data_IF_676108581518
#
_entry.id   IF_676108581518
#
_cell.length_a   1.000
_cell.length_b   1.000
_cell.length_c   1.000
_cell.angle_alpha   90.00
_cell.angle_beta   90.00
_cell.angle_gamma   90.00
#
_symmetry.space_group_name_H-M   'P 1'
#
loop_
_entity.id
_entity.type
_entity.pdbx_description
1 polymer ?
#
# COMPACT_ATOMS: atom_id res chain seq x y z
N UNK A 1 19.35 6.05 28.34
CA UNK A 1 19.19 6.79 26.87
C UNK A 1 18.43 6.35 26.23
N UNK A 2 16.85 6.73 25.67
CA UNK A 2 16.10 6.70 25.26
C UNK A 2 16.13 6.56 23.84
N UNK A 3 16.14 5.70 23.01
CA UNK A 3 16.00 5.98 21.48
C UNK A 3 14.57 6.30 21.41
N UNK A 4 14.01 7.61 21.03
CA UNK A 4 12.98 7.70 20.82
C UNK A 4 12.40 7.64 19.26
N UNK A 5 11.96 6.04 19.24
CA UNK A 5 11.21 6.13 17.39
C UNK A 5 10.44 7.10 16.72
N UNK A 6 10.49 8.88 17.43
CA UNK A 6 9.31 9.11 16.69
C UNK A 6 9.28 9.85 15.55
N UNK A 7 8.60 9.12 14.15
CA UNK A 7 8.13 9.92 13.32
C UNK A 7 8.06 11.02 13.05
N UNK A 8 9.12 11.94 12.97
CA UNK A 8 8.71 13.07 12.81
C UNK A 8 7.75 14.08 11.89
N UNK A 9 6.81 13.67 11.53
CA UNK A 9 5.58 13.63 10.08
C UNK A 9 5.88 14.60 9.30
N UNK A 10 7.36 14.82 9.21
CA UNK A 10 7.83 16.43 8.40
C UNK A 10 8.16 15.41 7.02
N UNK A 11 7.86 15.63 5.99
CA UNK A 11 7.55 14.78 4.56
C UNK A 11 9.33 15.91 3.78
N UNK A 12 9.46 17.06 4.76
CA UNK A 12 10.80 17.01 4.07
C UNK A 12 12.00 16.77 4.60
N UNK A 13 11.55 15.98 5.88
CA UNK A 13 12.75 15.95 7.12
C UNK A 13 14.17 14.93 6.37
N UNK A 14 15.18 14.67 6.17
CA UNK A 14 16.52 14.11 5.74
C UNK A 14 16.50 13.12 6.82
N UNK A 15 16.14 13.28 7.86
CA UNK A 15 16.17 12.49 9.05
C UNK A 15 15.31 10.70 8.48
N UNK A 16 14.29 11.13 8.40
CA UNK A 16 12.89 10.04 8.69
C UNK A 16 12.94 9.18 7.17
N UNK A 17 14.21 8.79 6.55
CA UNK A 17 14.31 8.09 5.56
C UNK A 17 13.45 8.88 4.18
N UNK A 18 13.82 10.56 3.76
CA UNK A 18 12.95 10.56 1.79
C UNK A 18 13.73 9.80 1.35
N UNK A 19 15.19 9.86 1.31
CA UNK A 19 16.11 9.53 0.46
C UNK A 19 15.60 7.63 -0.14
N UNK A 20 15.39 7.27 1.04
CA UNK A 20 15.09 5.79 0.79
C UNK A 20 14.24 5.69 0.00
N UNK A 21 13.16 6.27 0.62
CA UNK A 21 11.74 6.34 0.27
C UNK A 21 11.80 6.67 -1.50
N UNK A 22 12.38 7.66 -1.84
CA UNK A 22 12.60 8.30 -3.17
C UNK A 22 13.18 7.54 -3.97
N UNK A 23 14.34 6.36 -3.78
CA UNK A 23 14.86 5.66 -4.55
C UNK A 23 13.72 4.44 -4.69
N UNK A 24 13.26 4.01 -3.72
CA UNK A 24 12.16 2.65 -3.65
C UNK A 24 11.34 3.30 -4.94
N UNK A 25 10.61 4.61 -4.69
CA UNK A 25 9.84 4.84 -5.91
C UNK A 25 10.51 4.89 -7.37
N UNK A 26 11.24 5.44 -7.50
CA UNK A 26 12.20 5.52 -8.96
C UNK A 26 12.33 3.83 -9.34
N UNK A 27 12.49 2.91 -8.16
CA UNK A 27 12.77 1.69 -8.89
C UNK A 27 11.26 0.55 -9.04
N UNK A 28 10.25 1.22 -8.39
CA UNK A 28 9.11 0.71 -8.82
C UNK A 28 8.83 1.49 -10.02
N UNK A 29 9.13 2.79 -10.02
CA UNK A 29 8.33 3.28 -11.64
C UNK A 29 9.31 2.40 -12.60
N UNK A 30 10.58 2.41 -12.25
CA UNK A 30 11.75 2.01 -13.60
C UNK A 30 10.63 0.02 -13.97
N UNK A 31 10.14 -0.17 -13.13
CA UNK A 31 9.41 -1.94 -13.74
C UNK A 31 8.07 -1.79 -14.20
N UNK A 32 7.56 -0.16 -14.22
CA UNK A 32 6.69 -0.20 -15.23
C UNK A 32 6.55 -0.78 -16.37
N UNK A 33 5.57 -1.10 -17.39
CA UNK A 33 5.42 -1.64 -18.53
C UNK A 33 5.20 -0.15 -19.52
N UNK A 34 5.65 0.41 -20.28
CA UNK A 34 5.03 1.06 -21.31
C UNK A 34 3.71 1.42 -21.88
N UNK A 35 2.86 0.76 -20.84
CA UNK A 35 0.97 0.23 -21.19
C UNK A 35 0.11 1.75 -20.62
N UNK A 36 -0.81 1.48 -21.05
CA UNK A 36 -2.15 2.37 -20.13
C UNK A 36 -2.22 1.38 -18.55
N UNK A 37 -1.48 1.94 -17.67
CA UNK A 37 -2.48 1.55 -16.30
C UNK A 37 -3.55 2.49 -15.92
N UNK A 38 -4.98 1.13 -16.06
CA UNK A 38 -6.11 1.65 -16.15
C UNK A 38 -6.28 1.32 -14.47
N UNK A 39 -6.48 1.83 -13.16
CA UNK A 39 -7.35 1.41 -12.05
C UNK A 39 -8.59 0.55 -12.68
N UNK A 40 -9.06 -0.52 -12.46
CA UNK A 40 -10.20 -1.04 -12.40
C UNK A 40 -10.63 -1.33 -10.87
N UNK A 41 -11.60 -0.36 -10.59
CA UNK A 41 -12.11 -0.98 -9.30
C UNK A 41 -13.25 -1.68 -9.64
N UNK A 42 -13.51 -2.56 -9.22
CA UNK A 42 -14.94 -3.27 -9.15
C UNK A 42 -15.93 -2.69 -8.01
N UNK A 43 -17.24 -2.08 -8.86
CA UNK A 43 -17.66 -1.11 -8.04
C UNK A 43 -18.83 -1.98 -7.67
N UNK A 44 -18.49 -2.04 -6.59
CA UNK A 44 -19.51 -2.75 -5.21
C UNK A 44 -19.55 -4.02 -4.89
N UNK A 45 -19.36 -4.91 -4.25
CA UNK A 45 -19.18 -5.98 -3.86
C UNK A 45 -20.40 -6.25 -3.04
N UNK A 46 -20.76 -4.83 -2.49
CA UNK A 46 -22.53 -5.34 -1.62
C UNK A 46 -23.44 -6.65 -1.74
N UNK A 47 -23.45 -7.20 -2.69
CA UNK A 47 -24.03 -8.22 -3.22
C UNK A 47 -23.41 -9.61 -2.74
N UNK A 48 -21.90 -9.47 -3.05
CA UNK A 48 -21.13 -10.81 -2.24
C UNK A 48 -20.62 -10.40 -1.00
N UNK A 49 -20.83 -9.34 -0.24
CA UNK A 49 -20.55 -9.34 0.91
C UNK A 49 -21.15 -10.39 2.60
N UNK A 50 -22.62 -10.43 1.96
CA UNK A 50 -23.00 -11.86 2.46
C UNK A 50 -22.63 -13.20 2.23
N UNK A 51 -21.87 -13.79 1.58
CA UNK A 51 -21.54 -15.14 0.65
C UNK A 51 -20.04 -14.87 1.26
N UNK A 52 -19.22 -13.64 1.14
CA UNK A 52 -18.39 -13.92 1.70
C UNK A 52 -18.11 -14.03 3.19
N UNK A 53 -19.04 -12.92 4.09
CA UNK A 53 -19.42 -13.38 5.46
C UNK A 53 -19.54 -14.55 5.94
N UNK A 54 -20.27 -15.51 5.26
CA UNK A 54 -21.00 -16.50 5.41
C UNK A 54 -19.58 -17.83 5.34
N UNK A 55 -18.90 -17.38 3.92
CA UNK A 55 -17.41 -18.49 3.47
C UNK A 55 -15.93 -17.63 4.19
N UNK A 56 -16.17 -17.08 5.18
CA UNK A 56 -14.45 -15.88 5.62
C UNK A 56 -13.57 -17.23 5.70
N UNK A 57 -14.00 -18.50 6.57
CA UNK A 57 -12.73 -19.65 6.91
C UNK A 57 -12.53 -19.97 5.53
N UNK A 58 -12.96 -20.21 4.36
CA UNK A 58 -12.23 -20.68 3.24
C UNK A 58 -11.82 -19.21 2.34
N UNK A 59 -12.01 -18.03 2.30
CA UNK A 59 -11.54 -17.20 1.28
C UNK A 59 -10.99 -16.10 2.07
N UNK A 60 -10.80 -15.83 3.08
CA UNK A 60 -9.57 -14.80 3.94
C UNK A 60 -8.99 -15.92 4.85
N UNK A 61 -8.12 -15.87 4.55
CA UNK A 61 -6.49 -16.69 5.45
C UNK A 61 -6.07 -16.05 6.59
N UNK A 62 -6.40 -16.49 7.42
CA UNK A 62 -5.48 -16.57 8.73
C UNK A 62 -4.03 -16.16 8.81
#
# INVERSE_FOLDING_TARGET
MDVSFNSCRNRHCPKCQHSVQQEWVEAQMSKLLPVGYFHSFLRSFQELNTLVLQNQALLIPS
#
